data_IF_303691056625
#
_entry.id   IF_303691056625
#
_cell.length_a   1.000
_cell.length_b   1.000
_cell.length_c   1.000
_cell.angle_alpha   90.00
_cell.angle_beta   90.00
_cell.angle_gamma   90.00
#
_symmetry.space_group_name_H-M   'P 1'
#
loop_
_entity.id
_entity.type
_entity.pdbx_description
1 polymer ?
#
# COMPACT_ATOMS: atom_id res chain seq x y z
N UNK A 1 3.74 -1.83 -26.46
CA UNK A 1 4.03 -0.17 -26.12
C UNK A 1 3.02 0.57 -25.24
N UNK A 2 2.97 0.59 -24.11
CA UNK A 2 2.06 1.32 -23.16
C UNK A 2 1.87 2.53 -23.11
N UNK A 3 1.54 3.50 -23.00
CA UNK A 3 1.23 4.86 -22.42
C UNK A 3 0.32 4.78 -21.26
N UNK A 4 1.53 5.44 -20.62
CA UNK A 4 0.59 5.50 -18.91
C UNK A 4 0.13 6.60 -18.57
N UNK A 5 -1.15 6.78 -17.63
CA UNK A 5 -1.38 8.34 -16.58
C UNK A 5 -0.27 8.78 -15.63
N UNK A 6 0.07 9.75 -16.05
CA UNK A 6 1.43 9.98 -15.01
C UNK A 6 0.85 11.60 -14.14
N UNK A 7 1.04 11.21 -12.95
CA UNK A 7 0.89 12.68 -12.26
C UNK A 7 2.37 12.94 -11.52
N UNK A 8 2.15 14.17 -11.82
CA UNK A 8 3.29 15.35 -11.79
C UNK A 8 2.51 16.23 -11.05
N UNK A 9 3.14 16.84 -9.62
CA UNK A 9 2.62 17.88 -8.64
C UNK A 9 1.34 17.57 -8.67
N UNK A 10 -0.04 18.31 -8.90
CA UNK A 10 -1.67 18.46 -9.14
C UNK A 10 -2.10 17.90 -10.00
N UNK A 11 -1.26 17.64 -11.34
CA UNK A 11 -2.21 17.67 -12.73
C UNK A 11 -1.74 16.40 -13.22
N UNK A 12 -2.29 15.69 -13.84
CA UNK A 12 -2.15 14.27 -14.81
C UNK A 12 -2.28 14.41 -15.92
N UNK A 13 -1.31 13.45 -16.63
CA UNK A 13 -1.08 13.70 -18.15
C UNK A 13 -0.37 12.04 -18.46
N UNK A 14 -0.42 11.82 -20.00
CA UNK A 14 0.18 10.85 -20.84
C UNK A 14 1.48 10.89 -20.51
N UNK A 15 2.10 9.88 -20.50
CA UNK A 15 3.49 10.27 -20.63
C UNK A 15 4.36 8.43 -20.99
N UNK A 16 5.08 8.50 -22.11
CA UNK A 16 5.14 7.17 -22.76
C UNK A 16 5.93 5.90 -21.37
N UNK A 17 5.64 4.50 -21.15
CA UNK A 17 6.26 3.77 -20.58
C UNK A 17 7.59 3.28 -20.50
N UNK A 18 8.35 3.71 -21.75
CA UNK A 18 9.44 3.41 -22.27
C UNK A 18 10.34 4.55 -21.59
N UNK A 19 9.93 5.59 -21.41
CA UNK A 19 10.48 6.48 -20.43
C UNK A 19 10.72 6.26 -19.00
N UNK A 20 9.89 5.62 -18.67
CA UNK A 20 9.81 5.47 -17.20
C UNK A 20 10.50 4.80 -16.46
N UNK A 21 11.23 4.37 -14.98
CA UNK A 21 11.87 3.73 -14.85
C UNK A 21 11.22 3.60 -12.83
N UNK A 22 11.24 2.48 -12.42
CA UNK A 22 10.71 2.70 -11.35
C UNK A 22 11.55 3.30 -10.28
N UNK A 23 11.42 4.26 -9.41
CA UNK A 23 12.49 4.86 -8.17
C UNK A 23 13.13 3.13 -7.48
N UNK A 24 14.52 3.60 -7.15
CA UNK A 24 15.46 2.41 -6.83
C UNK A 24 16.10 1.74 -8.07
N UNK A 25 15.18 1.54 -8.88
CA UNK A 25 15.92 0.27 -9.92
C UNK A 25 17.18 1.04 -10.42
N UNK A 26 18.15 0.35 -11.10
CA UNK A 26 19.59 0.35 -11.66
C UNK A 26 18.90 0.83 -12.94
N UNK A 27 19.83 2.17 -13.13
CA UNK A 27 19.37 2.21 -15.08
C UNK A 27 19.95 0.74 -16.01
N UNK A 28 18.96 0.37 -16.48
CA UNK A 28 18.87 -0.64 -17.36
C UNK A 28 19.76 0.18 -18.89
N UNK A 29 20.77 -1.01 -18.99
CA UNK A 29 21.62 -1.02 -20.11
C UNK A 29 21.05 -0.99 -21.72
N UNK A 30 19.64 -1.41 -21.40
CA UNK A 30 18.92 -1.38 -22.69
C UNK A 30 18.39 0.04 -23.16
N UNK A 31 18.43 0.69 -22.12
CA UNK A 31 18.15 2.06 -22.56
C UNK A 31 18.63 2.91 -23.13
N UNK A 32 19.89 2.73 -23.99
CA UNK A 32 20.23 2.88 -25.13
C UNK A 32 19.68 2.05 -26.21
N UNK A 33 18.69 1.37 -26.48
CA UNK A 33 17.85 0.76 -27.56
C UNK A 33 16.48 1.52 -27.47
N UNK A 34 16.19 1.73 -26.50
CA UNK A 34 14.76 2.35 -25.84
C UNK A 34 14.64 3.71 -26.93
N UNK A 35 15.99 4.30 -26.66
CA UNK A 35 15.95 5.84 -27.72
C UNK A 35 16.39 5.67 -29.17
N UNK A 36 16.65 4.62 -29.71
CA UNK A 36 16.27 4.10 -31.44
C UNK A 36 15.04 3.84 -31.69
N UNK A 37 13.96 3.36 -30.80
CA UNK A 37 11.99 2.89 -31.19
C UNK A 37 11.53 4.51 -30.99
N UNK A 38 11.15 4.85 -32.50
CA UNK A 38 9.98 5.98 -32.12
C UNK A 38 9.04 5.23 -31.37
N UNK A 39 8.70 5.92 -31.09
CA UNK A 39 7.30 5.96 -29.99
C UNK A 39 6.08 5.82 -30.94
N UNK A 40 5.60 4.60 -30.42
CA UNK A 40 4.32 4.16 -31.47
C UNK A 40 2.96 5.34 -31.21
N UNK A 41 2.49 6.09 -32.15
CA UNK A 41 1.47 6.53 -32.60
C UNK A 41 0.21 6.28 -31.88
N UNK A 42 -0.03 7.73 -31.55
CA UNK A 42 -0.95 7.45 -30.14
C UNK A 42 -2.56 7.36 -30.71
N UNK A 43 -3.37 7.01 -30.14
CA UNK A 43 -4.61 7.07 -30.65
C UNK A 43 -5.84 8.10 -31.11
N UNK A 44 -5.26 9.30 -30.26
CA UNK A 44 -5.86 10.20 -30.53
C UNK A 44 -4.81 11.14 -31.64
N UNK A 45 -3.76 10.48 -31.97
CA UNK A 45 -3.58 11.20 -33.44
C UNK A 45 -3.50 10.66 -34.64
N UNK A 46 -4.15 9.78 -34.49
CA UNK A 46 -5.18 8.92 -35.91
C UNK A 46 -6.44 10.14 -36.25
N UNK A 47 -6.67 10.65 -36.90
CA UNK A 47 -7.63 11.74 -37.68
C UNK A 47 -8.75 10.52 -38.55
N UNK A 48 -9.80 10.70 -38.38
CA UNK A 48 -10.95 9.50 -38.59
C UNK A 48 -11.32 8.32 -39.22
N UNK A 49 -10.80 8.09 -37.60
CA UNK A 49 -10.67 6.38 -37.32
C UNK A 49 -11.58 5.55 -37.48
N UNK A 50 -12.01 4.67 -38.72
CA UNK A 50 -12.40 4.16 -39.07
C UNK A 50 -12.81 2.62 -37.42
N UNK A 51 -14.05 2.18 -37.24
CA UNK A 51 -14.06 1.48 -36.77
C UNK A 51 -15.38 0.50 -36.84
N UNK A 52 -14.52 -1.16 -36.90
CA UNK A 52 -16.02 -2.38 -36.40
C UNK A 52 -17.09 -1.89 -35.82
N UNK A 53 -17.07 -1.26 -34.47
CA UNK A 53 -17.74 -1.40 -33.66
C UNK A 53 -18.57 0.02 -33.32
N UNK A 54 -19.55 -0.24 -33.12
CA UNK A 54 -20.60 1.23 -32.99
C UNK A 54 -20.33 1.87 -31.36
N UNK A 55 -19.77 1.08 -30.47
CA UNK A 55 -19.79 1.50 -29.59
C UNK A 55 -18.16 2.17 -29.31
N UNK A 56 -18.09 2.93 -28.46
CA UNK A 56 -16.07 3.22 -28.24
C UNK A 56 -16.13 2.62 -26.99
N UNK A 57 -14.56 2.55 -27.51
CA UNK A 57 -13.92 1.85 -25.55
C UNK A 57 -13.85 2.83 -24.79
N UNK A 58 -14.24 1.87 -23.84
CA UNK A 58 -14.29 2.77 -22.37
C UNK A 58 -12.90 3.07 -21.72
N UNK A 59 -12.66 4.73 -21.92
CA UNK A 59 -11.71 5.29 -21.52
C UNK A 59 -11.54 6.11 -20.64
N UNK A 60 -11.35 6.61 -19.48
CA UNK A 60 -11.57 7.84 -18.27
C UNK A 60 -10.96 9.32 -18.54
N UNK A 61 -11.47 10.11 -18.98
CA UNK A 61 -10.62 11.08 -19.56
C UNK A 61 -10.10 11.80 -18.00
N UNK A 62 -8.87 12.59 -19.21
CA UNK A 62 -8.21 13.43 -17.65
C UNK A 62 -8.12 13.37 -16.55
N UNK A 63 -9.56 14.36 -16.68
CA UNK A 63 -9.59 14.92 -15.23
C UNK A 63 -10.53 14.11 -14.40
N UNK A 64 -11.10 12.94 -15.20
CA UNK A 64 -11.46 11.72 -14.08
C UNK A 64 -10.14 11.50 -13.30
N UNK A 65 -9.19 11.53 -13.97
CA UNK A 65 -7.89 10.34 -13.42
C UNK A 65 -7.61 11.67 -12.38
N UNK A 66 -7.35 12.86 -12.77
CA UNK A 66 -6.84 13.93 -11.79
C UNK A 66 -8.00 14.15 -10.64
N UNK A 67 -9.02 14.35 -10.30
CA UNK A 67 -10.26 13.63 -9.36
C UNK A 67 -10.04 12.67 -8.42
N UNK A 68 -9.79 11.23 -8.96
CA UNK A 68 -9.54 9.79 -8.56
C UNK A 68 -8.40 10.32 -7.73
N UNK A 69 -7.23 10.49 -8.79
CA UNK A 69 -5.61 10.66 -7.72
C UNK A 69 -5.69 11.54 -6.56
N UNK A 70 -6.53 12.66 -6.38
CA UNK A 70 -6.67 13.95 -5.73
C UNK A 70 -7.65 13.09 -4.87
N UNK A 71 -8.60 12.20 -4.72
CA UNK A 71 -9.32 11.43 -3.53
C UNK A 71 -8.17 10.56 -2.87
N UNK A 72 -7.87 9.67 -3.56
CA UNK A 72 -7.46 8.69 -2.96
C UNK A 72 -5.96 8.78 -2.37
N UNK A 73 -5.22 9.99 -2.79
CA UNK A 73 -4.23 10.20 -1.88
C UNK A 73 -4.41 11.21 -0.62
N UNK A 74 -5.62 11.69 -0.81
CA UNK A 74 -5.84 12.15 0.43
C UNK A 74 -6.69 11.25 1.59
N UNK A 75 -7.26 10.23 1.00
CA UNK A 75 -7.33 9.21 1.92
C UNK A 75 -6.60 8.23 2.55
N UNK A 76 -5.58 8.23 1.80
CA UNK A 76 -4.03 7.05 1.76
C UNK A 76 -3.05 8.32 3.13
N UNK A 77 -3.55 9.64 2.93
CA UNK A 77 -2.75 10.02 4.51
C UNK A 77 -3.96 10.39 5.35
N UNK A 78 -5.18 10.45 5.31
CA UNK A 78 -5.72 10.35 6.27
C UNK A 78 -5.85 8.88 7.03
N UNK A 79 -5.31 8.05 6.53
CA UNK A 79 -5.24 6.24 7.01
C UNK A 79 -3.84 6.45 7.84
N UNK A 80 -3.38 6.70 6.97
CA UNK A 80 -1.26 7.30 7.29
C UNK A 80 -1.08 8.02 8.97
N UNK A 81 -2.15 9.01 8.97
CA UNK A 81 -2.39 10.01 10.19
C UNK A 81 -3.63 9.21 10.92
N UNK A 82 -4.13 8.35 10.95
CA UNK A 82 -5.30 7.86 11.32
C UNK A 82 -4.19 6.65 12.55
N UNK A 83 -3.01 6.09 11.60
CA UNK A 83 -2.45 4.83 12.24
C UNK A 83 -1.36 5.26 12.62
N UNK A 84 -0.40 6.52 12.15
CA UNK A 84 0.45 7.26 13.44
C UNK A 84 -0.50 7.92 14.73
N UNK A 85 -1.38 8.47 14.81
CA UNK A 85 -2.32 9.03 16.21
C UNK A 85 -2.45 7.80 16.82
N UNK A 86 -2.72 6.11 16.88
CA UNK A 86 -3.11 5.32 16.98
C UNK A 86 -1.44 4.41 17.72
N UNK A 87 -0.66 4.86 17.16
CA UNK A 87 0.99 4.37 17.74
C UNK A 87 1.43 5.22 18.53
N UNK A 88 0.67 6.53 18.37
CA UNK A 88 1.42 8.06 19.35
C UNK A 88 0.80 7.66 20.84
N UNK A 89 -0.62 7.48 20.89
CA UNK A 89 -1.22 7.03 21.95
C UNK A 89 -1.19 5.86 22.74
N UNK A 90 -0.23 4.72 22.57
CA UNK A 90 0.78 3.76 23.03
C UNK A 90 1.91 3.62 23.71
N UNK A 91 2.15 5.42 23.48
CA UNK A 91 3.40 6.22 24.37
C UNK A 91 2.62 6.88 25.40
N UNK A 92 1.61 7.15 25.74
CA UNK A 92 0.92 7.84 26.67
C UNK A 92 -0.60 7.08 27.47
N UNK A 93 -0.98 6.09 27.12
CA UNK A 93 -1.80 5.41 27.51
C UNK A 93 -1.57 3.94 27.83
N UNK A 94 -1.58 3.22 29.12
CA UNK A 94 -1.45 2.18 29.59
C UNK A 94 -2.51 1.19 28.78
N UNK A 95 -2.33 1.10 27.76
CA UNK A 95 -2.89 -0.28 27.68
C UNK A 95 -4.69 -0.75 28.41
N UNK A 96 -5.12 0.03 27.50
CA UNK A 96 -6.81 -0.41 27.19
C UNK A 96 -7.22 -1.52 25.93
N UNK A 97 -6.84 -2.44 26.14
CA UNK A 97 -6.69 -3.49 24.72
C UNK A 97 -7.81 -4.14 25.10
N UNK A 98 -9.00 -3.57 25.10
CA UNK A 98 -10.69 -4.63 25.66
C UNK A 98 -10.38 -4.58 27.28
N UNK A 99 -11.73 -4.47 28.02
CA UNK A 99 -11.68 -4.72 29.50
C UNK A 99 -11.68 -6.10 29.77
N UNK A 100 -10.26 -6.64 29.31
CA UNK A 100 -10.33 -8.32 29.95
C UNK A 100 -10.53 -8.37 32.01
N UNK A 101 -11.33 -9.30 32.26
CA UNK A 101 -12.02 -9.16 33.52
C UNK A 101 -10.50 -9.20 34.26
N UNK A 102 -10.33 -8.54 35.19
CA UNK A 102 -8.89 -8.33 36.33
C UNK A 102 -8.60 -9.87 36.50
N UNK A 103 -7.45 -9.75 35.88
CA UNK A 103 -6.74 -11.82 36.45
C UNK A 103 -6.48 -11.42 37.65
N UNK A 104 -6.85 -12.45 38.39
CA UNK A 104 -6.85 -12.90 39.89
C UNK A 104 -5.39 -13.35 39.91
N UNK A 105 -4.84 -12.81 41.27
CA UNK A 105 -2.95 -13.01 41.71
C UNK A 105 -3.05 -14.10 41.49
N UNK A 106 -1.48 -14.84 41.01
CA UNK A 106 -1.48 -16.43 40.75
C UNK A 106 -0.99 -16.81 42.00
N UNK A 107 -1.50 -17.57 41.75
CA UNK A 107 -1.20 -18.65 43.06
C UNK A 107 0.34 -18.90 43.47
N UNK A 108 0.81 -19.26 44.40
CA UNK A 108 2.22 -19.38 44.67
C UNK A 108 2.84 -20.64 43.89
N UNK A 109 4.38 -20.78 43.86
CA UNK A 109 5.33 -21.44 42.80
C UNK A 109 5.12 -22.96 43.63
N UNK A 110 4.91 -22.74 44.70
CA UNK A 110 4.94 -24.30 45.37
C UNK A 110 3.27 -25.02 45.62
N UNK A 111 2.41 -23.82 45.53
CA UNK A 111 1.28 -24.75 45.74
C UNK A 111 0.29 -25.08 43.76
N UNK A 112 1.01 -24.09 42.60
CA UNK A 112 1.53 -24.80 41.36
C UNK A 112 1.96 -26.67 41.18
N UNK A 113 3.36 -26.40 41.76
CA UNK A 113 4.08 -27.89 41.93
C UNK A 113 3.65 -29.07 42.64
N UNK A 114 2.69 -28.57 43.41
CA UNK A 114 1.62 -29.35 44.47
C UNK A 114 0.57 -29.93 43.61
N UNK A 115 -0.18 -29.26 43.01
CA UNK A 115 -1.86 -29.29 42.53
C UNK A 115 -1.30 -29.83 41.00
N UNK A 116 -0.82 -29.10 39.99
CA UNK A 116 -1.14 -29.43 38.87
C UNK A 116 0.10 -30.02 38.30
N UNK A 117 -0.53 -30.55 36.60
CA UNK A 117 0.19 -31.27 36.18
C UNK A 117 1.64 -31.10 35.50
N UNK A 118 2.17 -32.44 35.03
CA UNK A 118 3.99 -32.01 34.86
C UNK A 118 4.34 -31.08 34.01
N UNK A 119 3.52 -30.90 32.94
CA UNK A 119 3.44 -29.98 31.85
C UNK A 119 3.58 -28.78 32.32
N UNK A 120 2.69 -28.57 33.33
CA UNK A 120 2.64 -27.01 34.03
C UNK A 120 4.23 -26.85 34.78
N UNK A 121 4.20 -27.87 35.86
CA UNK A 121 5.33 -27.80 36.54
C UNK A 121 6.75 -27.21 35.97
N UNK A 122 7.21 -28.18 34.88
CA UNK A 122 8.55 -27.55 33.49
C UNK A 122 7.97 -26.64 33.68
N UNK A 123 6.98 -25.58 32.93
CA UNK A 123 7.00 -24.27 32.19
C UNK A 123 7.27 -23.46 33.76
N UNK A 124 6.90 -23.79 34.96
CA UNK A 124 7.17 -22.81 36.03
C UNK A 124 8.41 -23.52 36.63
N UNK A 125 9.57 -24.06 36.41
CA UNK A 125 10.62 -24.57 36.53
C UNK A 125 11.39 -23.11 35.78
N UNK A 126 10.99 -23.27 34.40
CA UNK A 126 11.97 -22.67 33.38
C UNK A 126 12.01 -21.16 33.37
N UNK A 127 10.86 -20.38 34.19
CA UNK A 127 11.00 -19.06 34.21
C UNK A 127 11.56 -18.38 35.34
N UNK A 128 13.07 -18.99 35.64
CA UNK A 128 13.83 -18.81 36.65
C UNK A 128 15.05 -17.89 35.99
#
# INVERSE_FOLDING_TARGET
MSVFCSRRGSVTGYFPAMYLQKSGDTISEDRSQIKTKALPPRRGTISNANSIHKQKRKEISQESYRRNSKKYLKARQSTIEAMENMTIDEEKEEDQSKAQPAIPARPSKELILDRCTENTKLKIQTVT
#
